data_IF_445881912941
#
_entry.id   IF_445881912941
#
_cell.length_a   1.000
_cell.length_b   1.000
_cell.length_c   1.000
_cell.angle_alpha   90.00
_cell.angle_beta   90.00
_cell.angle_gamma   90.00
#
_symmetry.space_group_name_H-M   'P 1'
#
loop_
_entity.id
_entity.type
_entity.pdbx_description
1 polymer ?
#
# COMPACT_ATOMS: atom_id res chain seq x y z
N UNK A 1 -19.57 40.06 30.68
CA UNK A 1 -20.42 39.88 30.17
C UNK A 1 -21.19 41.24 29.57
N UNK A 2 -20.87 41.72 30.58
CA UNK A 2 -21.99 43.13 30.80
C UNK A 2 -21.15 44.37 29.76
N UNK A 3 -20.24 43.97 29.28
CA UNK A 3 -19.45 44.84 28.34
C UNK A 3 -19.62 44.38 26.60
N UNK A 4 -20.17 43.69 26.35
CA UNK A 4 -20.77 43.30 24.68
C UNK A 4 -22.33 43.71 24.87
N UNK A 5 -22.82 43.59 26.42
CA UNK A 5 -24.52 44.28 26.15
C UNK A 5 -24.27 46.00 26.15
N UNK A 6 -23.46 46.88 26.55
CA UNK A 6 -23.00 48.06 26.78
C UNK A 6 -22.63 48.49 24.88
N UNK A 7 -22.01 47.90 24.50
CA UNK A 7 -21.37 47.86 23.25
C UNK A 7 -22.21 47.97 22.25
N UNK A 8 -23.09 46.89 22.46
CA UNK A 8 -24.40 46.63 21.33
C UNK A 8 -25.20 47.77 21.28
N UNK A 9 -25.82 48.39 22.96
CA UNK A 9 -26.12 49.00 23.26
C UNK A 9 -25.85 50.71 22.84
N UNK A 10 -24.35 50.68 21.80
CA UNK A 10 -24.06 52.03 21.94
C UNK A 10 -23.65 52.88 23.29
N UNK A 11 -23.57 52.28 24.53
CA UNK A 11 -23.36 53.31 25.49
C UNK A 11 -22.21 52.64 26.04
N UNK A 12 -21.21 53.15 25.00
CA UNK A 12 -19.98 53.04 25.72
C UNK A 12 -19.02 54.37 26.01
N UNK A 13 -19.55 55.58 25.46
CA UNK A 13 -19.00 56.72 25.99
C UNK A 13 -18.73 57.28 27.04
N UNK A 14 -17.86 57.71 27.51
CA UNK A 14 -17.68 58.25 29.18
C UNK A 14 -17.23 57.05 30.55
N UNK A 15 -17.72 57.86 31.63
CA UNK A 15 -17.79 57.17 32.88
C UNK A 15 -19.60 56.40 33.12
N UNK A 16 -19.55 55.54 32.75
CA UNK A 16 -20.86 54.83 33.09
C UNK A 16 -21.39 53.64 34.24
N UNK A 17 -22.44 53.91 35.27
CA UNK A 17 -23.04 53.11 35.88
C UNK A 17 -23.82 52.10 35.84
N UNK A 18 -23.94 50.61 35.28
CA UNK A 18 -25.02 50.09 34.92
C UNK A 18 -25.48 49.39 36.22
N UNK A 19 -26.78 49.25 36.19
CA UNK A 19 -27.29 48.79 37.15
C UNK A 19 -28.35 47.72 36.45
N UNK A 20 -28.56 46.31 37.03
CA UNK A 20 -29.73 45.43 36.66
C UNK A 20 -29.91 44.91 37.92
N UNK A 21 -31.03 44.21 37.85
CA UNK A 21 -31.48 43.59 39.24
C UNK A 21 -31.74 41.81 38.20
N UNK A 22 -31.25 40.92 39.23
CA UNK A 22 -30.89 39.91 39.09
C UNK A 22 -31.69 38.85 40.44
N UNK A 23 -31.84 37.29 40.48
CA UNK A 23 -32.42 36.47 41.46
C UNK A 23 -31.33 37.03 42.59
N UNK A 24 -30.55 36.80 42.62
CA UNK A 24 -29.12 37.05 43.86
C UNK A 24 -29.31 38.55 44.12
N UNK A 25 -29.97 39.44 43.22
CA UNK A 25 -29.71 40.89 44.41
C UNK A 25 -29.69 42.14 43.09
N UNK A 26 -29.03 43.01 43.89
CA UNK A 26 -28.73 44.32 42.78
C UNK A 26 -27.27 44.36 42.23
N UNK A 27 -27.01 44.04 40.99
CA UNK A 27 -25.47 44.41 40.33
C UNK A 27 -25.40 45.56 39.93
N UNK A 28 -24.43 45.94 40.44
CA UNK A 28 -23.89 47.33 40.11
C UNK A 28 -22.22 47.24 39.07
N UNK A 29 -22.19 47.41 37.99
CA UNK A 29 -21.14 47.28 37.30
C UNK A 29 -20.79 48.71 36.52
N UNK A 30 -19.64 49.64 37.27
CA UNK A 30 -18.90 50.70 36.44
C UNK A 30 -17.99 50.30 35.21
N UNK A 31 -18.32 51.21 34.37
CA UNK A 31 -17.46 51.39 32.89
C UNK A 31 -16.90 52.36 32.71
N UNK A 32 -15.72 52.61 32.27
CA UNK A 32 -14.92 53.54 31.70
C UNK A 32 -14.64 53.12 30.39
N UNK A 33 -15.25 54.45 29.58
CA UNK A 33 -15.08 53.95 28.02
C UNK A 33 -15.77 52.27 27.51
N UNK A 34 -16.25 51.91 27.78
CA UNK A 34 -16.72 50.86 27.46
C UNK A 34 -16.10 49.68 27.96
N UNK A 35 -15.20 49.22 29.04
CA UNK A 35 -14.61 48.86 29.91
C UNK A 35 -15.04 48.71 31.10
N UNK A 36 -15.28 47.84 31.65
CA UNK A 36 -15.61 47.03 33.14
C UNK A 36 -14.30 47.49 33.85
N UNK A 37 -14.35 48.21 34.85
CA UNK A 37 -13.61 48.82 36.37
C UNK A 37 -13.85 47.91 37.28
N UNK A 38 -15.65 47.63 37.42
CA UNK A 38 -15.76 47.72 38.81
C UNK A 38 -16.75 46.87 38.97
N UNK A 39 -17.33 45.71 39.00
CA UNK A 39 -18.14 45.11 39.61
C UNK A 39 -19.19 44.42 41.08
N UNK A 40 -19.66 45.03 41.46
CA UNK A 40 -20.05 44.40 43.23
C UNK A 40 -21.52 44.05 42.83
N UNK A 41 -22.10 42.80 43.72
CA UNK A 41 -23.46 42.36 43.94
C UNK A 41 -23.72 42.84 45.03
N UNK A 42 -24.86 43.56 45.43
CA UNK A 42 -25.76 43.95 46.68
C UNK A 42 -26.38 42.34 46.72
N UNK A 43 -26.60 41.44 47.58
CA UNK A 43 -27.51 40.38 48.11
C UNK A 43 -28.67 41.20 48.47
N UNK A 44 -29.98 40.28 48.03
CA UNK A 44 -31.34 40.90 48.35
C UNK A 44 -31.19 41.12 50.11
N UNK A 45 -31.28 40.11 50.96
CA UNK A 45 -30.81 39.96 52.32
C UNK A 45 -30.15 41.37 52.64
N UNK A 46 -29.22 42.28 51.90
CA UNK A 46 -28.79 43.22 52.36
C UNK A 46 -29.25 44.48 51.81
N UNK A 47 -30.28 44.80 51.13
CA UNK A 47 -31.06 45.71 50.79
C UNK A 47 -31.97 46.18 52.09
N UNK A 48 -32.26 47.60 51.97
CA UNK A 48 -32.53 48.50 52.63
C UNK A 48 -33.92 48.06 52.68
N UNK A 49 -34.35 48.06 51.91
CA UNK A 49 -35.78 48.01 51.50
C UNK A 49 -36.23 46.89 50.29
N UNK A 50 -37.54 46.05 50.55
CA UNK A 50 -37.97 45.17 49.52
C UNK A 50 -38.71 45.75 48.43
N UNK A 51 -38.49 47.19 48.54
CA UNK A 51 -38.71 47.64 47.11
C UNK A 51 -37.52 48.28 46.56
N UNK A 52 -37.58 47.02 45.11
CA UNK A 52 -35.91 46.95 44.38
C UNK A 52 -36.37 48.36 43.68
N UNK A 53 -36.64 49.02 42.78
CA UNK A 53 -36.68 50.41 43.04
C UNK A 53 -35.98 51.32 43.63
N UNK A 54 -36.62 51.10 44.90
CA UNK A 54 -35.85 52.00 45.79
C UNK A 54 -34.39 51.55 46.23
N UNK A 55 -34.28 50.27 46.50
CA UNK A 55 -33.00 49.86 46.69
C UNK A 55 -31.93 49.98 45.68
N UNK A 56 -32.78 49.67 44.38
CA UNK A 56 -31.60 50.03 43.01
C UNK A 56 -31.01 51.49 42.92
N UNK A 57 -31.91 52.74 43.78
CA UNK A 57 -31.60 54.31 43.25
C UNK A 57 -31.17 54.17 44.61
N UNK A 58 -30.76 53.35 45.71
CA UNK A 58 -30.30 53.65 47.17
C UNK A 58 -28.94 53.18 46.95
N UNK A 59 -28.60 52.36 46.08
CA UNK A 59 -27.25 51.32 45.88
C UNK A 59 -26.78 52.16 45.38
N UNK A 60 -27.35 53.01 44.01
CA UNK A 60 -26.16 53.64 42.71
C UNK A 60 -26.06 55.09 43.95
N UNK A 61 -26.45 55.70 44.63
CA UNK A 61 -26.08 56.90 45.26
C UNK A 61 -24.81 56.12 46.82
N UNK A 62 -24.80 55.11 47.37
CA UNK A 62 -24.20 54.67 48.08
C UNK A 62 -22.98 54.21 47.47
N UNK A 63 -22.93 53.97 46.11
CA UNK A 63 -21.72 53.61 45.56
C UNK A 63 -21.13 55.00 45.24
N UNK A 64 -21.88 56.09 45.13
CA UNK A 64 -21.05 57.27 43.87
C UNK A 64 -20.00 58.03 44.76
N UNK A 65 -19.87 57.85 46.76
CA UNK A 65 -18.27 58.38 47.25
C UNK A 65 -18.06 57.64 47.04
N UNK A 66 -17.89 55.63 47.30
CA UNK A 66 -16.58 55.19 46.75
C UNK A 66 -16.10 55.06 45.44
N UNK A 67 -16.74 55.83 44.39
CA UNK A 67 -16.24 55.68 43.23
C UNK A 67 -15.42 56.65 43.02
N UNK A 68 -16.39 57.55 43.74
CA UNK A 68 -14.90 59.36 44.44
C UNK A 68 -14.00 58.84 44.49
N UNK A 69 -13.53 58.11 46.00
CA UNK A 69 -12.53 57.57 46.91
C UNK A 69 -11.66 57.16 45.93
N UNK A 70 -12.07 56.13 45.34
CA UNK A 70 -11.22 55.44 44.52
C UNK A 70 -10.49 56.31 43.25
N UNK A 71 -10.86 57.03 43.16
CA UNK A 71 -10.47 57.92 41.60
C UNK A 71 -11.28 57.54 40.40
N UNK A 72 -12.28 56.60 40.36
CA UNK A 72 -12.53 56.51 39.17
C UNK A 72 -13.29 57.11 38.47
N UNK A 73 -14.21 58.14 39.44
CA UNK A 73 -14.95 59.49 38.56
C UNK A 73 -14.44 60.88 38.94
N UNK A 74 -14.82 61.44 37.48
CA UNK A 74 -14.23 62.89 38.19
C UNK A 74 -15.03 63.87 39.17
N UNK A 75 -14.74 64.68 39.91
CA UNK A 75 -15.14 65.54 40.63
C UNK A 75 -15.95 66.72 39.71
N UNK A 76 -17.20 67.17 40.34
CA UNK A 76 -18.14 67.90 39.72
C UNK A 76 -18.51 67.78 38.03
N UNK A 77 -18.53 66.21 37.84
CA UNK A 77 -19.32 65.12 36.36
C UNK A 77 -20.62 64.48 36.92
N UNK A 78 -21.71 65.09 36.33
CA UNK A 78 -22.41 63.90 36.94
C UNK A 78 -22.72 62.54 36.01
N UNK A 79 -22.53 61.19 36.94
CA UNK A 79 -22.54 60.10 36.58
C UNK A 79 -23.40 59.88 35.97
N UNK A 80 -23.52 59.19 34.85
CA UNK A 80 -24.36 58.49 34.30
C UNK A 80 -24.69 57.00 34.35
N UNK A 81 -26.03 56.98 35.01
CA UNK A 81 -26.51 55.26 36.17
C UNK A 81 -27.49 55.33 34.80
N UNK A 82 -27.06 53.72 34.63
CA UNK A 82 -28.08 53.47 33.13
C UNK A 82 -28.47 51.85 33.71
N UNK A 83 -29.84 52.25 33.86
CA UNK A 83 -30.79 50.83 34.96
C UNK A 83 -31.81 50.04 34.00
N UNK A 84 -31.18 49.04 33.58
CA UNK A 84 -32.09 47.96 33.12
C UNK A 84 -33.56 47.87 33.99
N UNK A 85 -34.23 48.01 33.23
CA UNK A 85 -35.98 47.54 33.82
C UNK A 85 -36.30 46.73 32.80
N UNK A 86 -37.57 45.82 33.31
CA UNK A 86 -38.15 45.92 32.14
C UNK A 86 -39.41 46.37 32.47
N UNK A 87 -40.42 46.19 30.87
CA UNK A 87 -41.26 47.56 30.41
C UNK A 87 -42.04 47.30 31.26
N UNK A 88 -42.66 46.18 32.48
CA UNK A 88 -44.30 46.22 33.26
C UNK A 88 -43.69 47.33 34.38
N UNK A 89 -42.29 47.35 34.54
CA UNK A 89 -42.05 48.69 36.02
C UNK A 89 -41.46 49.47 35.78
N UNK A 90 -41.39 49.74 34.82
CA UNK A 90 -40.45 51.34 33.71
C UNK A 90 -40.83 52.55 34.63
N UNK A 91 -41.89 52.79 35.13
CA UNK A 91 -42.64 53.52 35.74
C UNK A 91 -42.75 53.57 37.40
N UNK A 92 -42.73 52.93 38.30
CA UNK A 92 -41.76 52.30 39.40
C UNK A 92 -40.86 53.08 39.43
N UNK A 93 -39.71 52.11 38.53
CA UNK A 93 -38.32 53.00 38.52
C UNK A 93 -38.36 54.02 38.31
N UNK A 94 -38.90 54.84 37.14
CA UNK A 94 -39.01 56.38 37.01
C UNK A 94 -39.32 57.06 38.17
N UNK A 95 -40.00 56.33 39.13
CA UNK A 95 -40.53 57.22 39.98
C UNK A 95 -39.28 57.44 41.53
N UNK A 96 -38.50 56.34 41.34
CA UNK A 96 -37.37 55.92 42.48
C UNK A 96 -36.26 56.67 41.94
N UNK A 97 -35.88 56.62 40.51
CA UNK A 97 -34.85 57.19 40.59
C UNK A 97 -34.27 58.32 40.06
N UNK A 98 -34.28 59.33 40.31
CA UNK A 98 -34.73 60.10 40.32
C UNK A 98 -33.42 60.75 40.18
N UNK A 99 -32.79 61.83 38.97
CA UNK A 99 -31.73 62.41 38.40
C UNK A 99 -30.95 63.49 39.65
N UNK A 100 -29.99 63.87 39.96
CA UNK A 100 -29.34 64.67 41.14
C UNK A 100 -28.39 64.86 40.94
N UNK A 101 -27.66 66.18 41.24
CA UNK A 101 -26.59 66.74 40.55
C UNK A 101 -25.44 65.75 40.54
N UNK A 102 -25.73 64.80 41.20
CA UNK A 102 -24.20 63.91 41.08
C UNK A 102 -24.92 62.24 40.31
N UNK A 103 -25.63 62.39 39.91
CA UNK A 103 -26.27 61.16 39.23
C UNK A 103 -27.53 61.35 38.56
N UNK A 104 -27.24 60.83 36.97
CA UNK A 104 -27.98 61.33 36.07
C UNK A 104 -28.49 59.97 35.81
N UNK A 105 -29.96 59.11 35.55
CA UNK A 105 -30.66 58.21 36.02
C UNK A 105 -31.15 58.00 33.86
N UNK A 106 -30.44 56.95 33.63
CA UNK A 106 -31.29 56.89 32.36
C UNK A 106 -32.00 55.22 32.51
N UNK A 107 -33.21 55.24 32.00
CA UNK A 107 -33.74 53.55 32.46
C UNK A 107 -33.49 52.89 30.67
N UNK A 108 -33.35 51.88 30.85
CA UNK A 108 -33.63 50.82 29.30
C UNK A 108 -34.28 50.13 29.72
N UNK A 109 -35.28 49.91 28.63
CA UNK A 109 -35.96 48.65 28.46
C UNK A 109 -35.15 47.21 28.11
N UNK A 110 -35.63 46.58 29.32
CA UNK A 110 -34.75 45.30 28.98
C UNK A 110 -35.18 44.63 27.40
N UNK A 111 -36.63 44.58 27.15
CA UNK A 111 -37.58 44.40 25.85
C UNK A 111 -37.01 44.92 24.68
N UNK A 112 -36.96 46.06 24.94
CA UNK A 112 -35.44 46.84 23.92
C UNK A 112 -34.05 46.50 23.78
N UNK A 113 -33.63 46.03 24.67
CA UNK A 113 -32.48 45.44 24.50
C UNK A 113 -32.23 44.12 24.12
N UNK A 114 -33.17 43.89 24.14
CA UNK A 114 -33.43 42.02 24.16
C UNK A 114 -33.13 42.26 22.28
N UNK A 115 -34.46 42.79 22.19
CA UNK A 115 -34.64 43.24 20.53
C UNK A 115 -33.48 42.99 19.72
N UNK A 116 -32.08 44.54 20.31
CA UNK A 116 -31.16 44.68 19.76
C UNK A 116 -30.17 44.05 20.05
N UNK A 117 -29.78 42.54 21.26
CA UNK A 117 -29.03 41.63 21.12
C UNK A 117 -29.85 40.39 20.36
N UNK A 118 -30.68 40.34 19.69
CA UNK A 118 -31.65 39.60 19.14
C UNK A 118 -32.01 38.70 18.95
N UNK A 119 -32.79 38.39 21.03
CA UNK A 119 -33.71 37.48 21.70
C UNK A 119 -35.29 37.59 20.76
N UNK A 120 -35.64 37.29 20.29
CA UNK A 120 -36.59 36.92 19.69
C UNK A 120 -37.33 35.46 19.90
N UNK A 121 -38.90 35.25 20.96
CA UNK A 121 -39.45 36.39 21.34
C UNK A 121 -38.56 36.98 23.00
N UNK A 122 -38.66 38.30 23.00
CA UNK A 122 -37.95 38.61 24.56
C UNK A 122 -38.72 37.84 25.93
N UNK A 123 -38.05 37.56 26.73
CA UNK A 123 -38.61 37.33 28.39
C UNK A 123 -39.15 38.05 29.00
N UNK A 124 -40.52 37.67 29.13
CA UNK A 124 -40.87 38.35 30.19
C UNK A 124 -40.41 38.71 31.75
N UNK A 125 -39.57 38.09 31.74
CA UNK A 125 -39.04 38.12 33.46
C UNK A 125 -37.83 39.04 33.23
N UNK A 126 -37.87 39.71 35.22
CA UNK A 126 -37.44 40.75 35.94
C UNK A 126 -36.09 40.27 35.27
N UNK A 127 -35.39 39.25 34.89
CA UNK A 127 -34.08 39.44 35.30
C UNK A 127 -33.44 39.63 33.78
N UNK A 128 -32.35 40.21 33.87
CA UNK A 128 -31.15 40.50 33.09
C UNK A 128 -30.21 39.58 32.07
N UNK A 129 -30.49 38.21 33.34
CA UNK A 129 -29.30 37.06 33.34
C UNK A 129 -29.61 36.69 31.41
N UNK A 130 -31.05 36.57 31.33
CA UNK A 130 -30.81 36.38 29.78
C UNK A 130 -30.86 36.88 28.62
N UNK A 131 -30.56 38.40 29.12
CA UNK A 131 -29.65 39.16 28.33
C UNK A 131 -28.00 38.84 27.98
N UNK A 132 -27.59 38.70 29.05
CA UNK A 132 -26.06 38.39 28.96
C UNK A 132 -25.76 37.12 29.06
N UNK A 133 -26.44 35.76 28.88
CA UNK A 133 -26.24 34.96 28.04
C UNK A 133 -26.14 35.06 27.20
N UNK A 134 -27.37 35.73 26.10
CA UNK A 134 -27.60 35.87 24.48
C UNK A 134 -25.91 36.53 24.66
N UNK A 135 -25.71 37.59 25.45
CA UNK A 135 -24.55 38.50 24.78
C UNK A 135 -23.33 37.96 24.58
N UNK A 136 -23.21 36.44 25.93
CA UNK A 136 -21.92 35.49 25.87
C UNK A 136 -22.11 34.72 24.50
N UNK A 137 -23.17 34.16 24.74
CA UNK A 137 -23.36 33.34 23.17
C UNK A 137 -22.90 34.18 22.04
N UNK A 138 -23.07 35.28 21.73
CA UNK A 138 -22.99 35.91 20.57
C UNK A 138 -21.57 36.52 20.88
N UNK A 139 -20.57 36.74 21.36
CA UNK A 139 -18.92 37.11 21.76
C UNK A 139 -19.02 36.61 22.83
N UNK A 140 -18.52 35.59 22.60
CA UNK A 140 -17.82 35.01 24.06
C UNK A 140 -16.47 35.51 24.19
N UNK A 141 -16.30 35.85 25.75
CA UNK A 141 -14.84 36.86 26.04
C UNK A 141 -14.02 36.09 25.98
N UNK A 142 -12.51 36.37 25.58
CA UNK A 142 -11.24 35.73 25.49
C UNK A 142 -10.84 35.18 26.39
N UNK A 143 -11.09 35.91 27.83
CA UNK A 143 -10.51 35.53 28.98
C UNK A 143 -11.71 34.45 29.75
N UNK A 144 -10.99 33.33 30.09
CA UNK A 144 -12.08 32.16 30.83
C UNK A 144 -11.29 31.65 32.18
N UNK A 145 -12.04 32.60 33.25
CA UNK A 145 -11.51 32.09 34.67
C UNK A 145 -12.35 30.77 35.57
N UNK A 146 -12.78 30.73 34.51
CA UNK A 146 -13.68 29.39 35.19
C UNK A 146 -12.58 28.06 35.47
N UNK A 147 -12.71 27.66 36.18
CA UNK A 147 -11.10 27.25 37.01
C UNK A 147 -11.10 25.29 35.40
N UNK A 148 -10.33 24.47 35.82
CA UNK A 148 -10.48 23.23 34.79
C UNK A 148 -11.41 22.47 35.31
N UNK A 149 -11.62 22.18 36.04
CA UNK A 149 -12.91 21.19 36.51
C UNK A 149 -14.61 21.59 36.17
N UNK A 150 -14.59 22.88 36.02
CA UNK A 150 -15.93 23.31 35.35
C UNK A 150 -15.93 22.86 34.00
N UNK A 151 -14.83 23.08 33.12
CA UNK A 151 -14.97 23.02 31.68
C UNK A 151 -14.89 21.83 31.13
N UNK A 152 -14.72 20.93 32.32
CA UNK A 152 -14.85 19.25 31.55
C UNK A 152 -16.02 18.94 30.74
N UNK A 153 -17.31 19.58 30.85
CA UNK A 153 -18.32 19.60 29.98
C UNK A 153 -18.22 19.99 28.93
N UNK A 154 -17.32 21.43 28.65
CA UNK A 154 -17.07 21.77 27.55
C UNK A 154 -15.98 21.47 26.76
N UNK A 155 -15.68 20.14 27.21
CA UNK A 155 -14.09 19.68 26.77
C UNK A 155 -14.44 18.59 25.75
N UNK A 156 -15.75 18.17 26.79
CA UNK A 156 -16.25 16.82 26.31
C UNK A 156 -17.21 16.83 24.95
N UNK A 157 -17.68 18.29 25.01
CA UNK A 157 -18.64 18.73 23.90
C UNK A 157 -17.44 19.02 22.72
N UNK A 158 -16.46 19.32 22.64
CA UNK A 158 -15.10 19.94 22.02
C UNK A 158 -14.65 18.52 21.17
N UNK A 159 -14.29 17.71 22.38
CA UNK A 159 -13.92 16.33 21.66
C UNK A 159 -14.69 15.29 20.79
N UNK A 160 -16.42 15.55 20.97
CA UNK A 160 -16.87 15.06 20.71
C UNK A 160 -17.47 15.88 19.50
N UNK A 161 -17.51 17.05 18.68
CA UNK A 161 -17.30 18.19 17.95
C UNK A 161 -16.25 17.08 16.93
N UNK A 162 -15.24 17.82 17.39
CA UNK A 162 -13.74 17.04 16.58
C UNK A 162 -14.05 15.88 16.15
N UNK A 163 -14.52 14.72 16.57
CA UNK A 163 -14.39 13.29 16.38
C UNK A 163 -15.60 13.07 15.49
N UNK A 164 -16.49 13.94 15.74
CA UNK A 164 -17.54 13.98 14.34
C UNK A 164 -17.08 14.87 12.75
N UNK A 165 -16.41 15.34 13.15
CA UNK A 165 -15.71 16.56 12.13
C UNK A 165 -15.35 15.64 11.23
N UNK A 166 -13.71 14.95 11.85
CA UNK A 166 -12.96 13.80 11.93
C UNK A 166 -13.54 12.91 10.83
N UNK A 167 -14.54 12.46 11.82
CA UNK A 167 -15.16 11.25 10.88
C UNK A 167 -16.13 11.66 9.81
N UNK A 168 -16.34 12.95 9.68
CA UNK A 168 -17.78 13.22 8.31
C UNK A 168 -16.18 13.54 7.21
N UNK A 169 -15.00 14.03 7.40
CA UNK A 169 -13.91 14.22 6.61
C UNK A 169 -13.70 12.82 5.98
N UNK A 170 -13.49 11.84 6.81
CA UNK A 170 -12.84 10.71 6.54
C UNK A 170 -13.92 9.74 5.76
N UNK A 171 -14.91 10.03 5.54
CA UNK A 171 -16.36 9.59 4.96
C UNK A 171 -16.19 10.10 3.56
N UNK A 172 -16.26 11.64 4.16
CA UNK A 172 -15.97 12.39 2.67
C UNK A 172 -14.93 11.93 1.56
N UNK A 173 -13.97 11.67 2.00
CA UNK A 173 -12.62 11.34 1.65
C UNK A 173 -12.73 10.17 0.93
N UNK A 174 -13.25 8.78 1.45
CA UNK A 174 -13.59 7.56 0.99
C UNK A 174 -14.39 7.34 0.49
N UNK A 175 -16.15 8.31 -0.03
CA UNK A 175 -16.83 8.54 -0.95
C UNK A 175 -15.96 8.45 -2.13
N UNK A 176 -15.31 10.35 -2.13
CA UNK A 176 -14.44 10.63 -3.11
C UNK A 176 -13.76 9.75 -3.95
N UNK A 177 -12.60 8.87 -2.79
CA UNK A 177 -11.89 7.88 -3.88
C UNK A 177 -12.66 6.06 -4.47
N UNK A 178 -14.18 6.15 -3.99
CA UNK A 178 -14.89 5.48 -4.63
C UNK A 178 -15.20 5.70 -5.56
N UNK A 179 -15.59 6.84 -5.50
CA UNK A 179 -16.21 7.64 -7.10
C UNK A 179 -14.84 7.60 -7.82
N UNK A 180 -13.95 7.78 -7.75
CA UNK A 180 -13.00 8.37 -8.83
C UNK A 180 -12.68 6.97 -8.86
N UNK A 181 -12.05 5.89 -8.28
CA UNK A 181 -12.31 4.35 -8.72
C UNK A 181 -13.22 3.50 -9.70
N UNK A 182 -14.06 3.93 -9.09
CA UNK A 182 -15.64 3.96 -10.01
C UNK A 182 -15.71 4.47 -11.52
N UNK A 183 -14.88 5.22 -11.53
CA UNK A 183 -14.92 6.23 -13.13
C UNK A 183 -13.84 5.51 -13.49
N UNK A 184 -12.39 5.38 -13.12
CA UNK A 184 -11.38 4.36 -13.69
C UNK A 184 -11.85 3.11 -14.19
N UNK A 185 -12.49 2.41 -13.59
CA UNK A 185 -13.08 1.02 -13.84
C UNK A 185 -13.82 1.20 -15.20
N UNK A 186 -15.07 2.22 -15.47
CA UNK A 186 -15.34 2.18 -16.18
C UNK A 186 -15.12 2.44 -18.01
N UNK A 187 -13.64 3.19 -17.63
CA UNK A 187 -12.48 3.56 -18.89
C UNK A 187 -11.70 2.44 -18.98
N UNK A 188 -11.81 1.59 -17.60
CA UNK A 188 -10.85 0.27 -17.97
C UNK A 188 -11.67 -1.05 -18.85
N UNK A 189 -13.08 -0.82 -18.72
CA UNK A 189 -13.91 -1.62 -18.62
C UNK A 189 -13.96 -1.51 -20.42
N UNK A 190 -14.36 -0.20 -20.94
CA UNK A 190 -14.44 -0.07 -22.67
C UNK A 190 -12.87 -0.38 -23.26
N UNK A 191 -11.54 -0.03 -22.05
CA UNK A 191 -10.86 -0.62 -23.17
C UNK A 191 -10.58 -2.02 -23.14
N UNK A 192 -10.85 -2.48 -22.33
CA UNK A 192 -10.67 -4.22 -22.21
C UNK A 192 -11.86 -5.06 -23.69
N UNK A 193 -13.33 -4.10 -23.48
CA UNK A 193 -14.16 -4.21 -24.58
C UNK A 193 -13.54 -3.98 -25.81
N UNK A 194 -12.59 -2.79 -26.17
CA UNK A 194 -12.28 -3.16 -27.31
C UNK A 194 -11.26 -3.88 -27.73
N UNK A 195 -10.42 -3.90 -26.97
CA UNK A 195 -9.03 -5.14 -27.06
C UNK A 195 -9.86 -6.27 -27.91
N UNK A 196 -10.86 -7.04 -27.02
CA UNK A 196 -11.46 -8.09 -27.52
C UNK A 196 -12.41 -7.91 -28.44
N UNK A 197 -12.96 -6.97 -28.67
CA UNK A 197 -13.50 -6.90 -30.55
C UNK A 197 -12.53 -6.86 -31.56
N UNK A 198 -11.27 -6.09 -30.99
CA UNK A 198 -9.95 -6.03 -32.20
C UNK A 198 -9.98 -7.03 -32.61
N UNK A 199 -9.36 -8.14 -31.17
CA UNK A 199 -9.28 -9.65 -30.98
C UNK A 199 -10.27 -10.40 -31.88
N UNK A 200 -11.22 -10.32 -32.24
CA UNK A 200 -12.62 -11.25 -32.52
C UNK A 200 -12.44 -10.76 -34.26
N UNK A 201 -12.00 -9.55 -34.30
CA UNK A 201 -12.11 -8.77 -35.91
C UNK A 201 -10.90 -9.64 -36.52
N UNK A 202 -9.58 -10.00 -35.62
CA UNK A 202 -8.72 -10.35 -36.66
C UNK A 202 -8.57 -11.96 -36.46
N UNK A 203 -9.09 -12.54 -35.10
CA UNK A 203 -9.74 -14.06 -35.66
C UNK A 203 -10.40 -14.48 -36.56
N UNK A 204 -11.58 -13.27 -36.76
CA UNK A 204 -11.99 -13.60 -37.80
C UNK A 204 -12.03 -13.21 -39.38
N UNK A 205 -10.64 -12.25 -39.35
CA UNK A 205 -9.94 -12.16 -40.84
C UNK A 205 -9.21 -13.02 -40.64
N UNK A 206 -8.56 -13.62 -39.88
CA UNK A 206 -7.29 -14.71 -40.10
C UNK A 206 -8.26 -16.24 -40.77
N UNK A 207 -9.15 -15.99 -39.82
CA UNK A 207 -10.41 -17.55 -40.53
C UNK A 207 -10.73 -17.26 -42.16
N UNK A 208 -11.28 -16.06 -42.55
CA UNK A 208 -11.58 -15.55 -43.86
C UNK A 208 -10.51 -15.86 -44.64
N UNK A 209 -9.58 -15.12 -44.31
CA UNK A 209 -8.28 -15.61 -45.13
C UNK A 209 -7.84 -17.19 -45.44
N UNK A 210 -7.98 -18.03 -44.26
CA UNK A 210 -7.39 -19.17 -44.22
C UNK A 210 -8.66 -19.93 -45.26
N UNK A 211 -10.28 -19.71 -45.61
CA UNK A 211 -10.80 -20.33 -46.29
C UNK A 211 -10.91 -19.71 -47.30
N UNK A 212 -10.30 -18.80 -48.04
CA UNK A 212 -10.01 -18.54 -49.36
C UNK A 212 -8.78 -18.57 -49.91
N UNK A 213 -7.75 -19.85 -49.16
CA UNK A 213 -6.97 -20.45 -49.38
C UNK A 213 -7.20 -21.50 -50.11
N UNK A 214 -6.36 -21.81 -51.75
CA UNK A 214 -6.77 -23.03 -52.17
C UNK A 214 -6.90 -24.22 -51.53
N UNK A 215 -7.66 -25.52 -51.36
CA UNK A 215 -7.96 -26.55 -50.60
C UNK A 215 -6.40 -27.15 -51.21
N UNK A 216 -5.66 -27.66 -50.64
CA UNK A 216 -4.40 -28.11 -50.43
C UNK A 216 -4.92 -29.56 -50.06
N UNK A 217 -4.01 -30.36 -50.35
CA UNK A 217 -4.19 -31.71 -49.72
C UNK A 217 -4.25 -32.66 -48.55
N UNK A 218 -3.11 -31.62 -48.08
CA UNK A 218 -2.82 -31.25 -46.82
C UNK A 218 -2.88 -30.27 -46.32
N UNK A 219 -3.25 -29.98 -44.36
CA UNK A 219 -4.01 -29.11 -43.65
C UNK A 219 -2.48 -28.62 -43.28
N UNK A 220 -2.30 -27.15 -43.56
CA UNK A 220 -1.61 -26.29 -42.87
C UNK A 220 -0.92 -26.56 -41.72
N UNK A 221 -1.98 -27.11 -40.85
CA UNK A 221 -1.06 -27.64 -39.59
C UNK A 221 -0.63 -28.85 -39.63
N UNK A 222 -0.99 -29.98 -40.66
CA UNK A 222 -0.29 -31.20 -40.82
C UNK A 222 1.25 -30.45 -41.55
N UNK A 223 1.34 -29.74 -42.33
CA UNK A 223 2.46 -28.97 -42.91
C UNK A 223 3.22 -28.51 -41.88
N UNK A 224 3.23 -27.70 -40.94
CA UNK A 224 3.83 -27.04 -39.48
C UNK A 224 4.56 -28.01 -38.95
N UNK A 225 3.79 -29.26 -38.63
CA UNK A 225 3.96 -30.18 -37.80
C UNK A 225 5.39 -31.02 -38.55
N UNK A 226 5.01 -31.25 -39.63
CA UNK A 226 5.67 -32.31 -40.89
C UNK A 226 7.35 -31.21 -40.54
N UNK A 227 7.32 -30.26 -41.11
CA UNK A 227 8.20 -28.70 -41.15
C UNK A 227 9.19 -28.40 -39.59
N UNK A 228 8.28 -28.69 -38.41
CA UNK A 228 9.01 -28.62 -37.28
C UNK A 228 9.49 -29.87 -36.88
N UNK A 229 9.25 -31.12 -37.00
CA UNK A 229 9.55 -32.60 -37.07
C UNK A 229 11.22 -32.26 -38.31
N UNK A 230 11.25 -32.22 -39.00
CA UNK A 230 12.26 -32.08 -40.29
C UNK A 230 13.35 -31.26 -39.67
N UNK A 231 13.08 -29.87 -39.07
CA UNK A 231 14.09 -29.13 -38.40
C UNK A 231 14.22 -29.55 -36.77
N UNK A 232 13.75 -30.20 -36.48
CA UNK A 232 14.29 -31.14 -34.71
C UNK A 232 15.31 -32.48 -35.78
N UNK A 233 14.44 -33.23 -36.72
CA UNK A 233 15.60 -34.29 -37.23
C UNK A 233 16.72 -34.14 -38.05
N UNK A 234 17.32 -32.65 -38.67
CA UNK A 234 18.25 -32.12 -39.13
C UNK A 234 18.64 -32.01 -38.21
N UNK A 235 18.41 -30.93 -37.22
CA UNK A 235 19.43 -30.68 -35.57
C UNK A 235 20.00 -32.07 -35.02
N UNK A 236 19.33 -32.84 -35.20
CA UNK A 236 19.31 -34.25 -34.50
C UNK A 236 20.35 -35.07 -34.82
N UNK A 237 20.38 -35.14 -36.50
CA UNK A 237 21.53 -35.74 -37.37
C UNK A 237 22.60 -35.17 -37.37
N UNK A 238 23.69 -34.39 -36.28
CA UNK A 238 24.74 -34.30 -36.27
C UNK A 238 26.13 -35.85 -36.47
N UNK A 239 26.57 -35.14 -37.32
CA UNK A 239 27.66 -36.54 -37.85
C UNK A 239 28.70 -36.65 -37.00
N UNK A 240 29.51 -37.51 -36.75
CA UNK A 240 30.67 -38.36 -36.15
C UNK A 240 31.73 -37.92 -35.72
N UNK A 241 31.75 -36.48 -36.67
CA UNK A 241 32.80 -35.27 -36.33
C UNK A 241 32.98 -34.89 -35.07
N UNK A 242 32.33 -35.40 -33.89
CA UNK A 242 33.16 -34.78 -32.12
C UNK A 242 33.03 -35.71 -31.85
N UNK A 243 32.89 -36.85 -32.37
CA UNK A 243 33.22 -38.40 -31.52
C UNK A 243 34.63 -38.53 -32.50
N UNK A 244 35.05 -38.49 -33.55
CA UNK A 244 35.77 -38.80 -34.37
C UNK A 244 37.10 -37.67 -33.84
N UNK A 245 36.95 -36.68 -33.43
CA UNK A 245 37.70 -35.43 -32.92
C UNK A 245 38.14 -35.58 -31.36
N UNK A 246 37.45 -36.10 -30.61
CA UNK A 246 37.53 -36.45 -29.53
C UNK A 246 38.63 -38.28 -29.44
N UNK A 247 38.30 -39.18 -30.16
CA UNK A 247 39.03 -40.39 -30.27
C UNK A 247 40.47 -39.90 -31.24
N UNK A 248 40.59 -38.95 -32.32
CA UNK A 248 41.95 -38.59 -33.00
C UNK A 248 42.98 -38.26 -31.77
N UNK A 249 42.15 -37.07 -30.76
CA UNK A 249 43.00 -36.28 -30.10
C UNK A 249 43.37 -37.55 -28.42
N UNK A 250 42.52 -38.48 -28.50
CA UNK A 250 43.07 -39.74 -27.49
C UNK A 250 44.50 -40.64 -28.43
N UNK A 251 43.86 -40.77 -29.57
CA UNK A 251 44.92 -41.86 -30.50
C UNK A 251 46.51 -41.07 -30.72
N UNK A 252 46.60 -39.59 -30.81
CA UNK A 252 48.14 -38.97 -30.97
C UNK A 252 48.66 -39.02 -29.21
N UNK A 253 47.72 -39.59 -28.41
CA UNK A 253 48.74 -39.86 -26.74
C UNK A 253 48.98 -41.22 -26.91
N UNK A 254 48.49 -42.04 -27.72
CA UNK A 254 48.33 -43.61 -27.88
C UNK A 254 48.95 -43.88 -28.91
N UNK A 255 49.77 -43.62 -29.46
CA UNK A 255 50.13 -44.15 -31.08
C UNK A 255 50.40 -45.57 -31.49
N UNK A 256 50.64 -45.86 -30.21
CA UNK A 256 50.61 -47.29 -30.67
C UNK A 256 49.49 -48.07 -30.66
N UNK A 257 48.50 -47.48 -30.79
CA UNK A 257 47.06 -48.29 -31.10
C UNK A 257 46.41 -47.83 -32.43
N UNK A 258 46.31 -48.96 -33.25
CA UNK A 258 46.37 -48.90 -34.83
C UNK A 258 44.51 -49.39 -35.24
N UNK A 259 43.86 -48.54 -35.35
CA UNK A 259 42.43 -48.52 -36.03
C UNK A 259 42.66 -49.69 -37.22
N UNK A 260 41.82 -50.21 -36.99
CA UNK A 260 41.31 -51.21 -38.38
C UNK A 260 39.75 -50.84 -38.72
N UNK A 261 38.68 -51.02 -38.26
CA UNK A 261 37.49 -50.28 -38.42
C UNK A 261 37.05 -49.64 -37.35
N UNK A 262 35.89 -48.06 -38.06
CA UNK A 262 35.00 -47.62 -36.93
C UNK A 262 33.61 -47.45 -37.73
N UNK A 263 32.85 -48.07 -37.16
CA UNK A 263 31.15 -48.17 -37.65
C UNK A 263 30.64 -46.74 -36.22
N UNK A 264 30.02 -46.51 -37.37
CA UNK A 264 29.31 -45.61 -36.26
C UNK A 264 27.64 -45.52 -36.82
N UNK A 265 26.74 -44.84 -35.51
CA UNK A 265 25.21 -45.43 -35.81
C UNK A 265 25.04 -44.12 -34.51
N UNK A 266 23.55 -43.97 -35.03
CA UNK A 266 23.03 -43.39 -33.95
C UNK A 266 21.79 -44.37 -33.36
N UNK A 267 21.62 -44.70 -32.28
CA UNK A 267 20.84 -44.98 -31.34
C UNK A 267 19.83 -44.77 -30.71
N UNK A 268 18.67 -45.30 -30.89
CA UNK A 268 17.47 -44.31 -30.09
C UNK A 268 17.69 -45.11 -28.64
N UNK A 269 17.68 -44.33 -27.70
CA UNK A 269 17.83 -44.95 -26.46
C UNK A 269 15.97 -45.18 -25.84
N UNK A 270 15.06 -44.99 -27.03
CA UNK A 270 13.52 -45.06 -26.60
C UNK A 270 13.18 -46.19 -26.42
N UNK A 271 12.40 -46.70 -25.36
CA UNK A 271 11.71 -48.09 -24.80
C UNK A 271 10.79 -48.39 -26.23
N UNK A 272 10.87 -49.56 -26.33
CA UNK A 272 10.19 -49.93 -27.16
C UNK A 272 8.61 -49.31 -27.33
N UNK A 273 8.44 -48.53 -28.80
CA UNK A 273 7.00 -47.68 -28.72
C UNK A 273 6.23 -48.84 -29.15
N UNK A 274 5.68 -48.80 -27.60
CA UNK A 274 3.79 -49.52 -27.77
C UNK A 274 3.29 -49.06 -28.52
N UNK A 275 2.48 -49.78 -29.46
CA UNK A 275 1.74 -49.23 -30.32
C UNK A 275 0.47 -48.72 -30.29
N UNK A 276 -0.04 -48.33 -29.14
CA UNK A 276 -1.33 -48.18 -28.90
C UNK A 276 -1.88 -46.84 -27.81
N UNK A 277 -0.36 -45.67 -27.83
CA UNK A 277 -0.46 -44.75 -26.80
C UNK A 277 -0.87 -43.30 -27.99
N UNK A 278 -2.27 -42.83 -27.92
CA UNK A 278 -2.42 -41.77 -29.04
C UNK A 278 -2.20 -40.78 -28.14
N UNK A 279 -1.25 -40.49 -27.48
CA UNK A 279 -0.88 -39.09 -26.97
C UNK A 279 0.44 -38.33 -27.80
N UNK A 280 0.08 -37.05 -27.72
CA UNK A 280 0.84 -36.33 -28.83
C UNK A 280 2.25 -36.38 -28.55
N UNK A 281 3.13 -37.35 -28.29
CA UNK A 281 4.66 -37.56 -27.97
C UNK A 281 5.52 -36.26 -28.01
N UNK A 282 5.09 -35.25 -27.73
CA UNK A 282 6.07 -33.95 -27.94
C UNK A 282 7.86 -34.02 -27.73
N UNK A 283 8.13 -34.95 -27.46
CA UNK A 283 9.57 -35.10 -27.43
C UNK A 283 9.96 -37.03 -28.18
N UNK A 284 10.42 -36.40 -29.28
CA UNK A 284 11.32 -37.54 -29.44
C UNK A 284 12.55 -37.87 -28.77
N UNK A 285 12.36 -39.35 -28.68
CA UNK A 285 13.29 -40.15 -27.41
C UNK A 285 14.99 -39.49 -27.26
N UNK A 286 15.60 -39.92 -26.84
CA UNK A 286 16.34 -39.40 -26.79
C UNK A 286 17.72 -40.21 -27.26
N UNK A 287 18.59 -40.18 -28.47
CA UNK A 287 19.75 -40.76 -29.69
C UNK A 287 21.21 -40.57 -28.93
N UNK A 288 21.71 -41.48 -28.92
CA UNK A 288 22.65 -42.25 -28.24
C UNK A 288 23.63 -42.15 -29.88
N UNK A 289 24.52 -40.90 -29.92
CA UNK A 289 25.54 -41.33 -31.34
C UNK A 289 26.35 -42.40 -30.57
N UNK A 290 26.33 -43.31 -31.01
CA UNK A 290 27.36 -44.41 -31.08
C UNK A 290 28.77 -44.64 -31.96
N UNK A 291 29.52 -45.24 -31.61
CA UNK A 291 31.22 -45.56 -32.65
C UNK A 291 31.86 -46.39 -31.62
N UNK A 292 31.82 -47.65 -32.90
CA UNK A 292 32.28 -48.76 -32.24
C UNK A 292 33.77 -48.46 -33.24
N UNK A 293 34.96 -48.42 -32.39
CA UNK A 293 36.26 -48.43 -33.08
C UNK A 293 36.76 -50.26 -32.51
N UNK A 294 37.23 -50.69 -33.96
CA UNK A 294 37.99 -51.97 -33.96
C UNK A 294 39.39 -51.54 -33.91
N UNK A 295 40.50 -51.62 -32.96
CA UNK A 295 41.80 -51.39 -33.06
C UNK A 295 42.58 -52.52 -32.60
N UNK A 296 43.90 -52.76 -33.48
CA UNK A 296 45.31 -53.72 -32.87
C UNK A 296 45.67 -52.93 -32.20
N UNK A 297 47.22 -54.22 -31.46
CA UNK A 297 48.69 -53.00 -30.85
C UNK A 297 49.19 -54.03 -31.40
N UNK A 298 50.65 -53.36 -31.47
CA UNK A 298 51.89 -53.87 -32.03
C UNK A 298 52.08 -55.28 -31.35
N UNK A 299 52.71 -56.32 -32.47
CA UNK A 299 52.90 -57.85 -31.98
C UNK A 299 54.03 -57.70 -30.71
N UNK A 300 54.69 -56.86 -30.22
CA UNK A 300 55.39 -56.92 -29.11
C UNK A 300 54.51 -56.85 -27.51
N UNK A 301 52.90 -55.98 -28.04
CA UNK A 301 52.70 -56.18 -27.08
C UNK A 301 51.68 -57.95 -26.92
N UNK A 302 52.21 -58.39 -27.79
CA UNK A 302 51.65 -60.15 -27.26
C UNK A 302 52.25 -60.73 -26.46
N UNK A 303 53.79 -60.36 -26.30
CA UNK A 303 54.40 -61.33 -25.16
C UNK A 303 54.46 -60.26 -23.90
N UNK A 304 53.58 -58.62 -23.79
CA UNK A 304 53.55 -58.20 -22.42
C UNK A 304 52.03 -57.78 -22.06
N UNK A 305 51.34 -58.73 -21.76
CA UNK A 305 50.02 -59.06 -21.63
C UNK A 305 49.66 -58.12 -20.67
N UNK A 306 50.09 -58.04 -19.18
CA UNK A 306 49.62 -56.69 -18.33
C UNK A 306 49.47 -55.59 -19.23
N UNK A 307 50.41 -55.03 -20.07
CA UNK A 307 50.96 -54.15 -20.22
C UNK A 307 50.19 -53.43 -21.34
N UNK A 308 49.61 -54.32 -22.15
CA UNK A 308 48.49 -54.03 -23.02
C UNK A 308 47.22 -54.03 -22.44
N UNK A 309 46.85 -54.59 -21.61
CA UNK A 309 45.59 -54.69 -20.61
C UNK A 309 45.41 -53.10 -20.31
N UNK A 310 46.34 -52.48 -19.56
CA UNK A 310 46.95 -51.27 -18.83
C UNK A 310 46.36 -50.48 -19.82
N UNK A 311 46.91 -50.76 -21.19
CA UNK A 311 47.07 -49.17 -21.93
C UNK A 311 45.94 -49.88 -22.69
N UNK A 312 44.87 -50.80 -22.74
CA UNK A 312 43.54 -50.24 -23.62
C UNK A 312 42.59 -49.88 -22.29
N UNK A 313 43.08 -49.83 -20.72
CA UNK A 313 42.13 -49.44 -19.93
C UNK A 313 42.34 -48.02 -19.90
N UNK A 314 44.02 -47.45 -19.70
CA UNK A 314 44.44 -46.30 -20.00
C UNK A 314 43.45 -45.50 -21.01
N UNK A 315 43.84 -45.97 -21.97
CA UNK A 315 42.52 -45.28 -23.65
C UNK A 315 41.12 -45.35 -22.82
N UNK A 316 40.79 -46.32 -22.65
CA UNK A 316 38.75 -46.23 -22.34
C UNK A 316 38.63 -44.90 -21.34
N UNK A 317 39.39 -45.12 -20.23
CA UNK A 317 39.60 -44.09 -19.02
C UNK A 317 39.08 -42.17 -19.87
N UNK A 318 40.46 -42.35 -20.66
CA UNK A 318 41.04 -41.04 -21.29
C UNK A 318 39.38 -40.97 -22.02
N UNK A 319 39.17 -41.62 -22.96
CA UNK A 319 37.94 -41.44 -23.63
C UNK A 319 36.23 -41.18 -22.97
N UNK A 320 36.58 -41.39 -21.81
CA UNK A 320 35.23 -41.24 -20.88
C UNK A 320 35.47 -40.05 -19.93
N UNK A 321 36.48 -39.20 -20.02
CA UNK A 321 37.00 -38.07 -19.73
C UNK A 321 35.88 -36.96 -19.68
N UNK A 322 35.52 -37.02 -21.08
CA UNK A 322 35.08 -35.51 -21.19
C UNK A 322 33.49 -36.16 -20.76
N UNK A 323 32.57 -34.84 -20.26
CA UNK A 323 31.08 -35.15 -19.65
C UNK A 323 30.37 -35.52 -20.55
N UNK A 324 29.41 -36.29 -20.51
CA UNK A 324 28.36 -37.17 -21.64
C UNK A 324 29.09 -37.95 -22.52
N UNK A 325 30.37 -38.29 -22.22
CA UNK A 325 30.60 -39.60 -23.13
C UNK A 325 30.85 -40.92 -22.22
N UNK A 326 30.73 -42.15 -22.70
CA UNK A 326 30.90 -43.30 -22.08
C UNK A 326 31.33 -44.47 -23.00
N UNK A 327 32.54 -44.00 -22.66
CA UNK A 327 33.90 -45.45 -23.35
C UNK A 327 33.59 -46.62 -22.72
N UNK A 328 33.29 -48.28 -23.30
CA UNK A 328 32.92 -48.82 -22.84
C UNK A 328 34.03 -50.11 -23.73
N UNK A 329 34.71 -51.00 -22.82
CA UNK A 329 35.36 -52.26 -23.69
C UNK A 329 34.75 -53.33 -23.93
N UNK A 330 34.27 -53.69 -25.44
CA UNK A 330 33.32 -54.49 -25.63
C UNK A 330 33.98 -56.04 -25.70
N UNK A 331 35.13 -55.96 -26.49
CA UNK A 331 36.64 -57.30 -26.68
C UNK A 331 37.54 -56.93 -26.01
N UNK A 332 37.83 -57.68 -24.68
CA UNK A 332 39.72 -57.18 -24.59
C UNK A 332 40.90 -58.04 -25.69
N UNK A 333 41.76 -57.65 -25.75
CA UNK A 333 42.92 -58.08 -26.43
C UNK A 333 43.77 -59.39 -25.87
N UNK A 334 43.21 -59.80 -25.02
CA UNK A 334 43.55 -61.37 -24.34
C UNK A 334 42.52 -61.93 -23.73
N UNK A 335 41.67 -63.30 -23.78
CA UNK A 335 40.60 -63.98 -22.61
C UNK A 335 41.13 -63.78 -21.34
N UNK A 336 40.45 -63.26 -20.50
CA UNK A 336 40.71 -63.21 -19.27
C UNK A 336 39.40 -64.27 -18.29
N UNK A 337 39.11 -65.32 -19.33
CA UNK A 337 38.73 -66.76 -18.08
C UNK A 337 39.64 -67.24 -17.39
N UNK A 338 39.80 -67.05 -16.14
CA UNK A 338 40.68 -67.62 -15.16
C UNK A 338 39.75 -69.05 -14.82
N UNK A 339 39.36 -69.87 -16.21
CA UNK A 339 38.64 -71.40 -15.82
C UNK A 339 39.58 -72.13 -16.87
N UNK A 340 40.68 -72.00 -17.89
CA UNK A 340 41.16 -73.31 -18.42
C UNK A 340 42.77 -73.95 -18.10
N UNK A 341 42.38 -74.61 -18.05
CA UNK A 341 43.19 -76.40 -17.43
C UNK A 341 44.09 -76.07 -18.54
N UNK A 342 45.91 -75.88 -18.35
CA UNK A 342 46.55 -76.12 -18.84
C UNK A 342 46.94 -77.56 -19.48
N UNK A 343 46.62 -77.63 -20.59
CA UNK A 343 46.78 -78.72 -21.10
C UNK A 343 48.31 -78.50 -22.18
N UNK A 344 49.03 -79.07 -21.66
CA UNK A 344 50.31 -79.67 -22.33
C UNK A 344 50.43 -80.33 -23.57
N UNK A 345 50.10 -79.71 -24.94
CA UNK A 345 50.22 -80.43 -26.00
C UNK A 345 51.17 -79.50 -27.31
N UNK A 346 51.72 -79.81 -27.01
CA UNK A 346 53.08 -79.14 -28.64
C UNK A 346 52.29 -79.10 -29.93
N UNK A 347 51.40 -78.49 -30.27
CA UNK A 347 51.19 -78.23 -31.26
C UNK A 347 49.91 -77.12 -31.72
N UNK A 348 50.67 -75.97 -31.04
CA UNK A 348 49.99 -74.63 -31.93
C UNK A 348 50.99 -73.48 -31.62
N UNK A 349 52.31 -73.37 -31.51
CA UNK A 349 53.86 -72.61 -31.57
C UNK A 349 53.92 -72.33 -33.05
N UNK A 350 53.12 -72.51 -33.99
CA UNK A 350 53.32 -71.22 -35.40
C UNK A 350 52.23 -70.69 -35.87
N UNK A 351 50.95 -70.52 -34.97
CA UNK A 351 50.28 -69.34 -35.23
C UNK A 351 50.14 -68.24 -34.09
N UNK A 352 50.77 -68.47 -33.05
CA UNK A 352 50.76 -67.42 -32.18
C UNK A 352 52.12 -66.31 -32.18
N UNK A 353 52.67 -66.61 -33.34
CA UNK A 353 54.21 -65.39 -33.53
C UNK A 353 53.57 -64.40 -34.33
N UNK A 354 52.80 -64.38 -34.91
CA UNK A 354 52.28 -62.94 -35.79
C UNK A 354 50.92 -62.58 -35.34
N UNK A 355 50.35 -63.48 -34.35
CA UNK A 355 49.17 -62.33 -34.45
C UNK A 355 48.81 -61.28 -33.35
N UNK A 356 49.16 -60.39 -33.91
CA UNK A 356 48.45 -58.99 -33.03
C UNK A 356 47.69 -59.17 -32.22
N UNK A 357 47.49 -58.84 -31.00
CA UNK A 357 46.15 -57.99 -29.80
C UNK A 357 45.20 -57.41 -30.39
N UNK A 358 44.06 -57.70 -30.73
CA UNK A 358 42.67 -56.79 -31.07
C UNK A 358 41.96 -56.91 -30.07
N UNK A 359 41.26 -55.95 -30.00
CA UNK A 359 40.36 -54.77 -29.01
C UNK A 359 39.29 -54.18 -29.66
N UNK A 360 37.96 -54.15 -29.18
CA UNK A 360 37.19 -53.99 -29.45
C UNK A 360 36.50 -52.57 -28.48
N UNK A 361 36.07 -51.08 -28.61
CA UNK A 361 36.21 -50.30 -27.70
C UNK A 361 34.82 -49.58 -28.53
N UNK A 362 33.62 -49.20 -27.73
CA UNK A 362 32.35 -48.81 -28.06
C UNK A 362 32.37 -47.35 -27.12
N UNK A 363 32.47 -46.49 -27.87
CA UNK A 363 32.03 -44.98 -27.47
C UNK A 363 30.55 -44.80 -27.86
N UNK A 364 30.23 -44.16 -26.74
CA UNK A 364 28.62 -43.72 -26.92
C UNK A 364 28.62 -42.38 -26.38
N UNK A 365 27.95 -41.31 -27.21
CA UNK A 365 27.56 -40.16 -26.52
C UNK A 365 25.91 -39.87 -26.48
N UNK A 366 25.22 -39.42 -25.55
CA UNK A 366 23.67 -38.97 -25.47
C UNK A 366 23.67 -37.60 -26.36
N UNK A 367 22.82 -37.50 -27.27
CA UNK A 367 22.73 -36.08 -27.87
C UNK A 367 20.95 -35.90 -27.10
N UNK A 368 21.21 -35.01 -26.32
CA UNK A 368 20.57 -34.45 -25.62
C UNK A 368 19.16 -33.73 -26.39
N UNK A 369 17.76 -33.65 -26.00
CA UNK A 369 16.91 -33.06 -27.05
C UNK A 369 16.99 -32.08 -27.37
#
# INVERSE_FOLDING_TARGET
ASEPVLERMQLTEGQTLLLHISAAGVRQSFFENGRLRFSRLTPLTALSSNDLPRACAEEARRLHPYLLSQRLITRNTPLSVRVLVPPARMDEFALACRATEALQFDLIDSQQAAGKLGLRPAPDDLYCETLFVQALMRRPPAEQFAPAAERRFFRIWQTRFALRAAGSVALAACLLMSAHTVLDSIELRQAGDRVTDEARRAETARRDIIARLPPTPVPLETLRVVHERSLQLEQRSTGPAALLATLGAALERYPQVHIEQLDWKLVSTGAQLSANALAPVSALPPVEARLVVQARLPAEYSARQRSALELVDALAVELGRDPGMQARITRQPFDLESGQVLRGGARSERAAADSTPQFTLQIGRVIAP
#
